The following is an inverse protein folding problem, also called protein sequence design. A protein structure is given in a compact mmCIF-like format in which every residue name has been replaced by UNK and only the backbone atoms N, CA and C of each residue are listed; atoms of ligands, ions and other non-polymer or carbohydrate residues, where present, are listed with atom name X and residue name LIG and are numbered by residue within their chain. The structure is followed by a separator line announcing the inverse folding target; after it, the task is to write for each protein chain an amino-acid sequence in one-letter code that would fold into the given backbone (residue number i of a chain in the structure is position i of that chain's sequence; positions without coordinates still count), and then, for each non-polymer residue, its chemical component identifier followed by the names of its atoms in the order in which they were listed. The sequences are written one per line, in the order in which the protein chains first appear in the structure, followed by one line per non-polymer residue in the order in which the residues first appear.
data_IF_617190100087
#
_entry.id   IF_617190100087
#
_cell.length_a   1.000
_cell.length_b   1.000
_cell.length_c   1.000
_cell.angle_alpha   90.00
_cell.angle_beta   90.00
_cell.angle_gamma   90.00
#
_symmetry.space_group_name_H-M   'P 1'
#
loop_
_entity.id
_entity.type
_entity.pdbx_description
1 polymer ?
#
# COMPACT_ATOMS: atom_id res chain seq x y z
N UNK A 1 3.33 0.70 12.53
CA UNK A 1 3.01 -0.16 11.14
C UNK A 1 4.49 -0.95 10.47
N UNK A 2 4.39 -1.65 10.32
CA UNK A 2 5.30 -2.42 9.38
C UNK A 2 5.30 -3.21 8.33
N UNK A 3 6.57 -3.78 7.34
CA UNK A 3 6.54 -5.23 6.67
C UNK A 3 7.40 -5.47 6.40
N UNK A 4 7.50 -6.48 5.72
CA UNK A 4 9.08 -7.42 5.63
C UNK A 4 8.98 -7.72 4.23
N UNK A 5 10.36 -7.51 3.80
CA UNK A 5 10.59 -8.48 2.60
C UNK A 5 10.78 -9.73 2.61
N UNK A 6 10.92 -10.41 1.32
CA UNK A 6 11.55 -11.98 1.27
C UNK A 6 12.69 -12.22 1.67
N UNK A 7 14.04 -11.14 1.73
CA UNK A 7 15.16 -11.31 2.41
C UNK A 7 15.65 -10.56 3.59
N UNK A 8 14.23 -10.46 4.02
CA UNK A 8 14.43 -10.93 6.04
C UNK A 8 14.69 -8.89 6.40
N UNK A 9 14.52 -8.14 5.28
CA UNK A 9 14.72 -6.28 5.37
C UNK A 9 13.03 -5.75 6.50
N UNK A 10 12.80 -5.21 7.73
CA UNK A 10 11.85 -4.94 7.90
C UNK A 10 11.57 -3.46 7.28
N UNK A 11 10.34 -3.18 6.91
CA UNK A 11 9.85 -1.67 7.02
C UNK A 11 8.96 -0.94 7.93
N UNK A 12 9.26 -0.19 8.76
CA UNK A 12 8.58 0.24 9.98
C UNK A 12 8.72 1.27 10.44
N UNK A 13 7.03 2.18 9.69
CA UNK A 13 6.74 3.58 10.21
C UNK A 13 7.25 3.77 11.51
N UNK A 14 7.72 4.76 12.49
CA UNK A 14 8.20 5.27 13.84
C UNK A 14 7.54 6.55 13.39
N UNK A 15 5.93 6.61 14.41
CA UNK A 15 5.57 7.77 14.57
C UNK A 15 6.11 9.17 15.22
N UNK A 16 7.01 8.97 16.17
CA UNK A 16 7.82 9.85 16.64
C UNK A 16 8.53 10.72 16.01
N UNK A 17 9.14 9.90 15.14
CA UNK A 17 9.87 10.67 14.20
C UNK A 17 9.54 11.08 12.78
N UNK A 18 7.96 10.48 12.30
CA UNK A 18 7.38 10.51 10.91
C UNK A 18 8.24 10.05 9.93
N UNK A 19 9.00 9.07 10.56
CA UNK A 19 9.54 7.98 8.90
C UNK A 19 9.68 6.96 9.15
N UNK A 20 10.56 6.24 7.80
CA UNK A 20 10.23 4.76 7.78
C UNK A 20 12.01 4.42 8.12
N UNK A 21 12.11 3.46 9.32
CA UNK A 21 13.17 2.64 8.82
C UNK A 21 13.38 1.60 8.51
N UNK A 22 14.27 1.10 7.96
CA UNK A 22 14.69 -0.18 7.15
C UNK A 22 15.81 -0.33 7.56
N UNK A 23 15.53 -1.77 7.82
CA UNK A 23 16.34 -2.54 8.59
C UNK A 23 16.23 -4.06 8.40
N UNK A 24 17.76 -5.04 8.38
CA UNK A 24 17.65 -5.98 8.44
C UNK A 24 17.93 -6.87 9.54
N UNK A 25 18.75 -6.46 10.49
CA UNK A 25 19.47 -6.78 11.22
C UNK A 25 18.98 -5.92 12.96
N UNK A 26 18.42 -5.00 12.79
CA UNK A 26 18.32 -4.10 13.69
C UNK A 26 19.48 -3.54 14.68
N UNK A 27 20.63 -3.36 13.90
CA UNK A 27 21.58 -2.68 13.87
C UNK A 27 21.77 -1.38 13.41
N UNK A 28 22.03 -2.02 11.99
CA UNK A 28 22.23 -0.41 11.03
C UNK A 28 21.16 0.10 10.64
N UNK A 29 20.34 1.08 10.17
CA UNK A 29 18.99 1.41 10.18
C UNK A 29 19.66 2.64 8.83
N UNK A 30 18.72 2.41 7.91
CA UNK A 30 18.04 3.41 7.19
C UNK A 30 16.91 4.38 6.82
N UNK A 31 17.04 5.57 7.36
CA UNK A 31 15.80 6.09 7.36
C UNK A 31 15.42 6.88 6.08
N UNK A 32 14.03 7.48 5.89
CA UNK A 32 13.53 7.75 4.73
C UNK A 32 11.92 8.26 4.97
N UNK A 33 11.59 9.38 3.73
CA UNK A 33 10.10 9.44 4.23
C UNK A 33 9.81 10.58 4.98
N UNK A 34 10.40 11.31 5.60
CA UNK A 34 10.31 12.08 6.68
C UNK A 34 9.72 13.73 6.31
N UNK A 35 10.04 13.75 4.84
CA UNK A 35 9.30 14.98 4.39
C UNK A 35 8.17 15.02 3.15
N UNK A 36 7.76 13.37 3.20
CA UNK A 36 7.15 13.43 2.07
C UNK A 36 5.61 12.62 2.99
N UNK A 37 5.93 12.05 4.06
CA UNK A 37 4.81 11.60 5.16
C UNK A 37 3.97 12.60 5.84
N UNK A 38 2.49 11.79 6.05
CA UNK A 38 1.86 13.50 7.09
C UNK A 38 1.20 12.31 8.43
N UNK A 39 0.61 11.67 8.09
CA UNK A 39 -0.25 10.54 8.50
C UNK A 39 -0.40 9.46 8.14
N UNK A 40 0.59 8.31 8.17
CA UNK A 40 0.57 7.16 7.46
C UNK A 40 -0.80 6.22 7.96
N UNK A 41 -1.46 5.63 7.19
CA UNK A 41 -2.47 4.48 7.77
C UNK A 41 -1.95 3.11 7.78
N UNK A 42 -1.77 2.77 6.40
CA UNK A 42 -1.51 1.57 6.01
C UNK A 42 0.02 1.79 5.20
N UNK A 43 1.25 0.62 5.01
CA UNK A 43 2.43 0.52 4.52
C UNK A 43 2.46 -0.75 4.15
N UNK A 44 2.60 -1.21 2.65
CA UNK A 44 2.72 -2.61 2.06
C UNK A 44 3.53 -2.32 1.26
N UNK A 45 4.36 -3.31 1.34
CA UNK A 45 5.63 -4.01 0.64
C UNK A 45 5.22 -4.73 -0.57
N UNK A 46 5.41 -4.13 -1.34
CA UNK A 46 5.74 -5.06 -2.56
C UNK A 46 7.07 -5.51 -3.37
N UNK A 47 6.99 -6.01 -4.33
CA UNK A 47 8.31 -7.06 -4.70
C UNK A 47 9.47 -5.81 -5.02
N UNK A 48 9.09 -4.33 -5.28
CA UNK A 48 10.21 -3.57 -6.02
C UNK A 48 9.53 -1.93 -5.17
N UNK A 49 9.11 -1.90 -4.34
CA UNK A 49 8.49 -0.64 -3.44
C UNK A 49 7.73 -0.67 -2.74
N UNK A 50 7.21 0.21 -1.53
CA UNK A 50 6.85 0.87 -0.77
C UNK A 50 5.69 1.38 -0.71
N UNK A 51 4.48 0.96 -0.72
CA UNK A 51 3.15 1.80 -0.53
C UNK A 51 2.72 2.04 0.72
N UNK A 52 2.74 3.49 0.88
CA UNK A 52 2.04 4.48 2.25
C UNK A 52 0.96 4.68 1.74
N UNK A 53 -0.24 4.12 2.25
CA UNK A 53 -1.24 5.14 1.95
C UNK A 53 -1.43 6.14 2.97
N UNK A 54 -2.28 6.93 3.21
CA UNK A 54 -2.27 7.95 3.98
C UNK A 54 -3.86 8.49 4.03
N UNK A 55 -4.92 8.55 5.29
CA UNK A 55 -6.10 7.82 4.85
C UNK A 55 -6.90 9.38 4.65
N UNK A 56 -6.54 10.34 5.68
CA UNK A 56 -6.67 11.59 6.00
C UNK A 56 -6.24 12.35 4.82
N UNK A 57 -5.46 12.36 4.21
CA UNK A 57 -5.19 13.14 2.83
C UNK A 57 -5.44 12.72 1.66
N UNK A 58 -6.62 11.41 1.68
CA UNK A 58 -6.88 10.01 0.56
C UNK A 58 -5.43 9.77 -0.86
N UNK A 59 -4.71 9.93 -0.13
CA UNK A 59 -3.17 9.73 -0.95
C UNK A 59 -2.08 8.50 -0.80
N UNK A 60 -1.70 7.80 -1.86
CA UNK A 60 -0.85 6.95 -1.97
C UNK A 60 0.67 6.97 -2.10
N UNK A 61 1.48 6.90 -1.54
CA UNK A 61 2.96 7.69 -1.63
C UNK A 61 3.58 6.33 -2.52
N UNK A 62 4.44 6.32 -3.07
CA UNK A 62 5.56 5.05 -3.91
C UNK A 62 6.91 5.46 -3.24
N UNK A 63 7.69 4.84 -2.41
CA UNK A 63 8.97 4.78 -2.48
C UNK A 63 9.44 3.35 -3.37
N UNK A 64 10.75 3.10 -3.46
CA UNK A 64 11.75 2.56 -3.98
C UNK A 64 11.83 1.95 -2.47
N UNK A 65 12.51 0.60 -2.68
CA UNK A 65 13.25 -0.17 -1.25
C UNK A 65 14.24 0.39 -0.89
N UNK A 66 14.77 1.28 -2.01
CA UNK A 66 15.82 2.27 -0.97
C UNK A 66 16.06 2.99 -0.67
N UNK A 67 14.26 3.78 -0.82
CA UNK A 67 13.95 4.78 0.14
C UNK A 67 13.86 6.08 -0.67
N UNK A 68 13.87 5.99 -1.99
CA UNK A 68 13.59 6.94 -2.92
C UNK A 68 12.35 7.06 -3.15
N UNK A 69 11.69 8.44 -2.78
CA UNK A 69 10.30 9.04 -3.17
C UNK A 69 10.16 8.64 -5.09
N UNK A 70 9.41 7.63 -5.08
CA UNK A 70 9.00 7.85 -6.81
C UNK A 70 7.74 8.83 -7.46
N UNK A 71 7.26 8.51 -6.62
CA UNK A 71 5.41 9.42 -6.79
C UNK A 71 4.04 8.91 -6.15
N UNK A 72 3.70 10.06 -6.07
CA UNK A 72 2.28 10.60 -5.54
C UNK A 72 1.02 9.89 -6.45
N UNK A 73 0.09 9.09 -5.89
CA UNK A 73 -1.11 8.97 -5.99
C UNK A 73 -2.55 9.14 -5.61
N UNK A 74 -3.05 10.13 -5.79
CA UNK A 74 -4.89 9.90 -5.08
C UNK A 74 -5.68 9.16 -5.12
N UNK A 75 -5.96 9.22 -3.76
CA UNK A 75 -6.70 7.48 -3.22
C UNK A 75 -6.03 6.49 -2.63
N UNK A 76 -6.71 5.56 -2.29
CA UNK A 76 -5.93 4.50 -1.61
C UNK A 76 -5.65 3.56 -2.71
N UNK A 77 -4.30 3.39 -3.22
CA UNK A 77 -3.96 2.38 -3.95
C UNK A 77 -2.72 1.48 -3.85
N UNK A 78 -3.07 0.50 -5.06
CA UNK A 78 -2.07 -0.40 -5.00
C UNK A 78 -1.28 -0.91 -6.62
N UNK A 79 0.14 -0.92 -6.23
CA UNK A 79 0.42 -0.78 -7.52
C UNK A 79 0.87 -2.83 -7.85
N UNK A 80 1.10 -3.14 -8.55
CA UNK A 80 1.57 -4.29 -9.11
C UNK A 80 1.78 -4.39 -10.48
N UNK A 81 3.38 -4.91 -11.16
CA UNK A 81 3.53 -5.27 -12.71
C UNK A 81 2.67 -3.97 -13.46
N UNK A 82 2.95 -2.52 -12.99
CA UNK A 82 2.58 -1.71 -13.39
C UNK A 82 1.23 -1.28 -13.46
N UNK A 83 0.52 -1.90 -13.16
CA UNK A 83 -1.01 -1.96 -13.21
C UNK A 83 -1.14 -1.25 -11.74
N UNK A 84 -2.27 -0.37 -11.42
CA UNK A 84 -2.83 0.22 -11.02
C UNK A 84 -3.85 0.07 -10.32
N UNK A 85 -4.30 -0.63 -9.00
CA UNK A 85 -5.65 -0.79 -8.24
C UNK A 85 -6.00 0.46 -7.72
N UNK A 86 -7.13 0.87 -7.78
CA UNK A 86 -8.09 2.07 -7.04
C UNK A 86 -8.76 1.62 -6.43
N UNK A 87 -8.38 1.90 -4.53
CA UNK A 87 -10.02 1.48 -3.87
C UNK A 87 -11.13 2.74 -3.90
N UNK A 88 -12.22 2.86 -4.40
CA UNK A 88 -13.36 3.25 -4.59
C UNK A 88 -14.17 3.22 -3.08
N UNK A 89 -14.92 3.83 -2.47
CA UNK A 89 -15.56 3.77 -1.35
C UNK A 89 -16.40 2.12 -1.26
N UNK A 90 -16.98 1.88 -3.01
CA UNK A 90 -17.53 0.73 -2.88
C UNK A 90 -17.74 -0.47 -3.65
N UNK A 91 -16.46 -0.07 -4.06
CA UNK A 91 -15.50 -0.43 -5.21
C UNK A 91 -14.22 -0.73 -5.55
N UNK A 92 -13.37 -1.43 -6.68
CA UNK A 92 -12.03 -1.33 -6.91
C UNK A 92 -12.18 -0.85 -8.26
N UNK A 93 -11.44 -0.39 -8.88
CA UNK A 93 -11.06 -0.01 -10.28
C UNK A 93 -9.94 0.09 -10.77
N UNK A 94 -9.77 -0.50 -12.04
CA UNK A 94 -7.74 -0.04 -12.65
C UNK A 94 -7.80 1.40 -13.00
N UNK A 95 -6.44 1.85 -13.43
CA UNK A 95 -6.35 2.99 -13.98
C UNK A 95 -6.27 2.98 -15.47
N UNK A 96 -6.49 1.73 -16.19
CA UNK A 96 -6.77 1.79 -17.45
C UNK A 96 -7.89 1.58 -18.08
N UNK A 97 -9.14 1.01 -17.33
CA UNK A 97 -10.20 1.01 -17.67
C UNK A 97 -11.47 1.20 -16.52
N UNK A 98 -12.36 1.93 -17.46
CA UNK A 98 -13.83 1.74 -16.77
C UNK A 98 -14.82 0.89 -15.24
N UNK A 99 -14.09 -0.54 -15.82
CA UNK A 99 -14.32 -1.65 -15.30
C UNK A 99 -14.55 -1.78 -13.53
N UNK A 100 -15.28 -2.06 -12.88
CA UNK A 100 -15.99 -2.10 -11.57
C UNK A 100 -16.16 -3.30 -11.09
N UNK A 101 -14.95 -3.80 -10.00
CA UNK A 101 -14.92 -4.75 -9.40
C UNK A 101 -15.33 -5.12 -8.01
N UNK A 102 -15.51 -6.15 -7.34
CA UNK A 102 -15.62 -6.69 -5.81
C UNK A 102 -16.61 -5.28 -5.41
N UNK A 103 -17.69 -5.41 -5.92
CA UNK A 103 -19.00 -4.04 -5.28
C UNK A 103 -19.74 -4.93 -3.78
N UNK A 104 -19.56 -3.74 -2.82
CA UNK A 104 -19.95 -4.14 -2.25
C UNK A 104 -20.73 -2.84 -1.70
N UNK A 105 -21.82 -2.62 -1.48
CA UNK A 105 -22.80 -1.74 -0.61
C UNK A 105 -22.72 -0.93 0.60
N UNK A 106 -22.19 -1.57 1.39
CA UNK A 106 -21.47 -1.64 2.77
C UNK A 106 -20.25 -0.44 2.77
N UNK A 107 -19.70 -0.74 1.85
CA UNK A 107 -18.51 -0.17 1.30
C UNK A 107 -17.07 -1.11 1.74
N UNK A 108 -15.95 -0.67 1.19
CA UNK A 108 -14.94 -1.43 1.84
C UNK A 108 -13.88 -0.41 2.41
N UNK A 109 -13.14 -0.95 3.70
CA UNK A 109 -12.50 -0.14 4.80
C UNK A 109 -11.04 -0.80 4.63
N UNK A 110 -10.67 -1.65 4.02
CA UNK A 110 -9.59 -2.41 3.66
C UNK A 110 -9.24 -2.65 2.61
N UNK A 111 -7.84 -2.22 1.74
CA UNK A 111 -7.85 -3.12 0.61
C UNK A 111 -5.75 -3.34 0.07
N UNK A 112 -5.25 -4.25 0.63
CA UNK A 112 -4.12 -4.98 0.40
C UNK A 112 -3.96 -5.58 -1.04
N UNK A 113 -2.68 -5.23 -1.72
CA UNK A 113 -2.55 -6.50 -2.80
C UNK A 113 -1.48 -7.03 -1.97
N UNK A 114 -1.40 -8.29 -1.87
CA UNK A 114 -0.29 -9.03 -1.21
C UNK A 114 0.55 -10.54 -2.15
N UNK A 115 1.38 -10.60 -2.24
CA UNK A 115 1.24 -11.84 -3.67
C UNK A 115 0.89 -11.48 -4.69
N UNK A 116 -0.39 -12.69 -5.31
CA UNK A 116 -0.93 -12.47 -6.30
C UNK A 116 -2.67 -12.45 -5.93
N UNK A 117 -2.70 -12.22 -4.30
CA UNK A 117 -4.02 -11.99 -3.87
C UNK A 117 -4.05 -10.41 -3.77
N UNK A 118 -5.82 -9.85 -3.67
CA UNK A 118 -6.42 -8.76 -3.28
C UNK A 118 -6.89 -9.13 -2.13
N UNK A 119 -7.07 -8.82 -1.25
CA UNK A 119 -7.30 -8.68 0.29
C UNK A 119 -8.60 -7.64 0.11
N UNK A 120 -9.65 -7.44 0.26
CA UNK A 120 -11.01 -5.87 0.65
C UNK A 120 -11.32 -6.79 2.19
N UNK A 121 -11.54 -5.51 2.82
CA UNK A 121 -11.90 -6.39 4.28
C UNK A 121 -13.32 -4.54 4.14
N UNK A 122 -14.49 -5.46 4.97
CA UNK A 122 -15.49 -4.81 5.11
C UNK A 122 -16.04 -4.98 6.72
N UNK A 123 -16.62 -4.77 7.42
CA UNK A 123 -17.32 -4.48 8.97
C UNK A 123 -17.62 -6.34 8.64
N UNK A 124 -18.31 -6.83 7.78
CA UNK A 124 -18.49 -7.81 8.25
C UNK A 124 -18.45 -9.06 6.92
N UNK A 125 -17.50 -8.16 6.22
CA UNK A 125 -16.86 -9.23 4.88
C UNK A 125 -15.62 -9.07 4.62
N UNK A 126 -14.98 -10.15 4.32
CA UNK A 126 -13.43 -10.43 3.67
C UNK A 126 -13.91 -11.09 2.39
N UNK A 127 -13.20 -9.98 1.12
CA UNK A 127 -12.98 -10.90 -0.17
C UNK A 127 -11.44 -11.12 0.44
N UNK A 128 -11.13 -12.43 -0.77
CA UNK A 128 -9.47 -12.94 -1.15
C UNK A 128 -9.44 -13.15 -2.29
N UNK A 129 -9.37 -12.33 -3.23
CA UNK A 129 -8.99 -13.17 -4.78
C UNK A 129 -7.75 -12.74 -5.49
N UNK A 130 -7.74 -14.26 -6.34
CA UNK A 130 -6.73 -13.89 -6.99
C UNK A 130 -6.80 -12.74 -8.90
N UNK A 131 -6.26 -11.87 -9.32
CA UNK A 131 -6.45 -11.09 -10.30
C UNK A 131 -5.92 -11.54 -11.24
N UNK A 132 -6.54 -12.54 -12.28
CA UNK A 132 -6.12 -12.92 -13.61
C UNK A 132 -6.23 -11.42 -14.50
N UNK A 133 -5.09 -11.28 -15.31
CA UNK A 133 -5.16 -10.73 -16.48
C UNK A 133 -5.29 -11.00 -17.31
N UNK A 134 -6.19 -10.57 -18.73
CA UNK A 134 -6.35 -10.89 -20.11
C UNK A 134 -5.13 -10.13 -20.42
#
# INVERSE_FOLDING_TARGET
MFDVSNDGTYFIYDEQKNEIISTSDFKNFYNFGKFQLSEPYSLNLQRTSLQVYEREADKTLLFSILGQFEREYEGNVQMKNQQVLKLEKYYLTTSKGERKFAINPQGWQHFIWKDNYVYLLAKNKVIIAELEYE
#
